data_IF_699793806984
#
_entry.id   IF_699793806984
#
_cell.length_a   1.000
_cell.length_b   1.000
_cell.length_c   1.000
_cell.angle_alpha   90.00
_cell.angle_beta   90.00
_cell.angle_gamma   90.00
#
_symmetry.space_group_name_H-M   'P 1'
#
loop_
_entity.id
_entity.type
_entity.pdbx_description
1 polymer ?
#
# COMPACT_ATOMS: atom_id res chain seq x y z
N UNK A 1 -46.21 -16.67 -15.61
CA UNK A 1 -44.86 -16.95 -14.45
C UNK A 1 -44.11 -15.74 -15.44
N UNK A 2 -43.94 -14.58 -14.70
CA UNK A 2 -43.08 -12.92 -14.80
C UNK A 2 -42.21 -13.40 -13.90
N UNK A 3 -40.86 -14.02 -14.93
CA UNK A 3 -39.74 -13.65 -14.09
C UNK A 3 -38.91 -12.39 -13.75
N UNK A 4 -38.92 -11.90 -12.60
CA UNK A 4 -38.37 -10.43 -12.33
C UNK A 4 -37.08 -10.63 -12.71
N UNK A 5 -36.51 -10.41 -13.47
CA UNK A 5 -35.27 -10.17 -14.52
C UNK A 5 -34.82 -8.43 -14.73
N UNK A 6 -35.59 -7.79 -14.33
CA UNK A 6 -35.18 -5.99 -15.07
C UNK A 6 -34.09 -5.71 -14.47
N UNK A 7 -33.63 -6.17 -13.03
CA UNK A 7 -32.13 -4.96 -12.68
C UNK A 7 -30.75 -5.71 -13.63
N UNK A 8 -31.11 -6.91 -13.79
CA UNK A 8 -29.80 -7.23 -14.42
C UNK A 8 -29.80 -7.24 -15.78
N UNK A 9 -30.88 -7.52 -16.54
CA UNK A 9 -30.65 -7.09 -18.06
C UNK A 9 -30.73 -5.44 -18.56
N UNK A 10 -30.93 -4.85 -17.46
CA UNK A 10 -30.55 -3.46 -17.57
C UNK A 10 -29.70 -2.88 -17.22
N UNK A 11 -28.74 -3.54 -16.51
CA UNK A 11 -27.52 -3.07 -15.45
C UNK A 11 -26.35 -3.62 -17.57
N UNK A 12 -26.90 -5.05 -17.39
CA UNK A 12 -26.01 -5.46 -18.82
C UNK A 12 -26.47 -4.41 -20.23
N UNK A 13 -27.63 -4.06 -20.49
CA UNK A 13 -27.55 -3.59 -21.43
C UNK A 13 -27.45 -1.68 -21.37
N UNK A 14 -26.63 -1.07 -19.86
CA UNK A 14 -26.22 -0.41 -19.72
C UNK A 14 -24.54 -0.76 -20.14
N UNK A 15 -23.72 -1.56 -19.20
CA UNK A 15 -22.48 -1.98 -19.36
C UNK A 15 -22.32 -2.22 -21.25
N UNK A 16 -23.22 -2.40 -22.11
CA UNK A 16 -23.09 -2.86 -22.95
C UNK A 16 -22.89 -0.81 -24.30
N UNK A 17 -23.85 -0.47 -23.57
CA UNK A 17 -23.41 0.81 -24.02
C UNK A 17 -22.53 1.55 -23.55
N UNK A 18 -21.66 1.49 -22.65
CA UNK A 18 -20.69 2.46 -21.88
C UNK A 18 -19.46 1.90 -22.18
N UNK A 19 -19.22 0.28 -22.21
CA UNK A 19 -18.10 -0.23 -21.92
C UNK A 19 -18.15 -1.48 -23.10
N UNK A 20 -18.78 -1.59 -24.83
CA UNK A 20 -19.50 -2.97 -25.19
C UNK A 20 -18.08 -3.65 -25.13
N UNK A 21 -16.99 -2.99 -25.32
CA UNK A 21 -15.43 -4.30 -25.46
C UNK A 21 -15.10 -4.98 -24.16
N UNK A 22 -15.68 -4.50 -22.92
CA UNK A 22 -15.55 -4.83 -21.52
C UNK A 22 -16.38 -6.10 -21.34
N UNK A 23 -17.49 -6.68 -21.84
CA UNK A 23 -17.88 -7.40 -22.23
C UNK A 23 -17.48 -8.72 -23.20
N UNK A 24 -16.83 -8.72 -24.43
CA UNK A 24 -16.10 -9.69 -24.31
C UNK A 24 -14.89 -10.04 -23.26
N UNK A 25 -13.68 -9.12 -22.44
CA UNK A 25 -12.77 -9.38 -22.12
C UNK A 25 -13.14 -9.82 -20.37
N UNK A 26 -14.70 -9.70 -20.05
CA UNK A 26 -15.21 -9.73 -18.75
C UNK A 26 -14.38 -11.02 -18.01
N UNK A 27 -14.01 -12.21 -18.26
CA UNK A 27 -13.24 -13.20 -17.73
C UNK A 27 -12.06 -12.70 -17.18
N UNK A 28 -11.04 -12.20 -18.33
CA UNK A 28 -9.93 -11.65 -18.05
C UNK A 28 -10.07 -10.23 -17.24
N UNK A 29 -10.70 -9.67 -17.68
CA UNK A 29 -11.10 -7.79 -16.18
C UNK A 29 -11.16 -8.75 -14.70
N UNK A 30 -11.87 -9.71 -14.30
CA UNK A 30 -12.13 -10.36 -12.76
C UNK A 30 -11.08 -11.10 -12.99
N UNK A 31 -9.76 -11.94 -13.88
CA UNK A 31 -8.91 -12.36 -13.68
C UNK A 31 -7.89 -11.37 -12.93
N UNK A 32 -7.60 -10.19 -13.59
CA UNK A 32 -6.86 -8.87 -13.42
C UNK A 32 -6.73 -8.52 -12.26
N UNK A 33 -8.58 -8.26 -11.89
CA UNK A 33 -8.83 -7.24 -10.91
C UNK A 33 -8.26 -8.33 -9.67
N UNK A 34 -8.38 -9.35 -9.54
CA UNK A 34 -8.04 -10.99 -8.70
C UNK A 34 -6.49 -10.50 -8.68
N UNK A 35 -5.84 -11.02 -9.73
CA UNK A 35 -4.54 -10.51 -9.37
C UNK A 35 -3.88 -9.28 -8.84
N UNK A 36 -4.83 -7.83 -9.22
CA UNK A 36 -4.52 -6.76 -8.62
C UNK A 36 -4.29 -6.63 -7.13
N UNK A 37 -5.42 -7.60 -6.57
CA UNK A 37 -5.47 -7.94 -5.02
C UNK A 37 -4.39 -8.56 -3.86
N UNK A 38 -4.39 -9.58 -5.10
CA UNK A 38 -3.39 -10.73 -4.51
C UNK A 38 -1.80 -9.93 -4.27
N UNK A 39 -1.59 -9.10 -5.58
CA UNK A 39 -0.24 -8.21 -5.61
C UNK A 39 -0.07 -7.65 -4.42
N UNK A 40 -1.54 -6.56 -3.92
CA UNK A 40 -1.53 -5.61 -2.93
C UNK A 40 -1.72 -6.53 -1.30
N UNK A 41 -2.16 -7.69 -1.36
CA UNK A 41 -2.85 -7.96 0.50
C UNK A 41 -1.10 -8.73 0.19
N UNK A 42 -0.50 -9.35 -0.92
CA UNK A 42 0.92 -10.01 -0.27
C UNK A 42 2.13 -9.18 0.14
N UNK A 43 2.09 -8.14 -1.10
CA UNK A 43 3.35 -7.15 -0.80
C UNK A 43 2.65 -6.23 0.25
N UNK A 44 1.73 -5.76 0.19
CA UNK A 44 1.41 -4.70 1.72
C UNK A 44 1.54 -5.41 2.95
N UNK A 45 1.34 -6.69 3.13
CA UNK A 45 1.11 -7.32 4.45
C UNK A 45 2.73 -7.30 4.87
N UNK A 46 3.71 -8.20 4.07
CA UNK A 46 5.15 -7.65 4.30
C UNK A 46 5.64 -6.48 4.25
N UNK A 47 5.62 -5.82 3.70
CA UNK A 47 6.05 -4.24 3.55
C UNK A 47 5.27 -3.19 4.76
N UNK A 48 4.12 -3.63 5.76
CA UNK A 48 2.88 -3.16 6.60
C UNK A 48 4.10 -3.58 7.48
N UNK A 49 4.18 -4.89 7.82
CA UNK A 49 4.94 -5.34 9.01
C UNK A 49 6.58 -5.05 9.02
N UNK A 50 7.19 -4.77 7.94
CA UNK A 50 8.58 -4.68 7.98
C UNK A 50 9.20 -3.15 7.84
N UNK A 51 8.43 -2.56 7.44
CA UNK A 51 8.47 -0.87 7.53
C UNK A 51 7.77 -0.62 8.87
N UNK A 52 6.90 -1.01 9.18
CA UNK A 52 6.39 -0.35 11.05
C UNK A 52 7.67 -0.33 11.86
N UNK A 53 8.34 -1.55 11.56
CA UNK A 53 9.69 -2.23 12.42
C UNK A 53 10.77 -1.47 12.25
N UNK A 54 11.01 -0.84 11.10
CA UNK A 54 11.97 0.04 10.48
C UNK A 54 11.59 1.57 11.19
N UNK A 55 10.38 1.54 10.53
CA UNK A 55 10.20 2.94 11.19
C UNK A 55 10.02 3.18 12.79
N UNK A 56 9.76 2.49 13.67
CA UNK A 56 9.95 2.24 15.09
C UNK A 56 11.25 2.37 15.66
N UNK A 57 12.08 1.17 14.28
CA UNK A 57 13.32 1.49 14.65
C UNK A 57 13.85 2.53 14.78
N UNK A 58 13.58 3.73 13.58
CA UNK A 58 14.48 4.80 13.68
C UNK A 58 13.97 5.82 14.54
N UNK A 59 12.67 5.98 15.18
CA UNK A 59 12.17 6.60 16.13
C UNK A 59 13.18 6.11 17.25
N UNK A 60 13.46 5.23 17.91
CA UNK A 60 13.80 4.44 19.11
C UNK A 60 15.47 5.10 19.12
N UNK A 61 15.86 5.19 17.53
CA UNK A 61 17.60 5.19 17.90
C UNK A 61 18.19 6.80 17.18
N UNK A 62 16.63 7.54 16.96
CA UNK A 62 17.12 8.77 16.88
C UNK A 62 17.58 9.71 18.18
N UNK A 63 18.63 10.69 17.54
CA UNK A 63 19.02 11.64 18.38
C UNK A 63 18.12 12.12 19.58
N UNK A 64 17.93 11.73 20.97
CA UNK A 64 17.46 11.93 22.08
C UNK A 64 15.87 10.97 21.82
N UNK A 65 16.22 10.15 20.90
CA UNK A 65 15.27 8.71 21.17
C UNK A 65 15.40 8.12 22.69
N UNK A 66 14.31 6.91 22.10
CA UNK A 66 14.03 5.83 23.74
C UNK A 66 15.84 5.40 24.41
N UNK A 67 16.56 4.97 22.96
CA UNK A 67 17.63 4.09 23.14
C UNK A 67 18.73 5.03 21.89
N UNK A 68 19.20 5.69 22.03
CA UNK A 68 19.55 6.85 21.08
C UNK A 68 21.03 5.89 20.73
N UNK A 69 21.04 5.57 18.79
CA UNK A 69 22.11 5.17 18.60
C UNK A 69 22.20 5.25 17.24
N UNK A 70 22.97 7.17 17.24
CA UNK A 70 23.08 7.40 15.68
C UNK A 70 23.40 6.83 14.87
N UNK A 71 24.59 5.64 14.48
CA UNK A 71 24.90 4.57 14.21
C UNK A 71 24.02 4.23 13.18
N UNK A 72 22.83 2.89 13.65
CA UNK A 72 21.71 2.16 13.47
C UNK A 72 20.92 3.60 12.78
N UNK A 73 20.48 4.66 13.31
CA UNK A 73 19.93 5.84 12.63
C UNK A 73 20.71 6.16 11.32
N UNK A 74 21.70 6.30 11.64
CA UNK A 74 22.21 6.47 9.99
C UNK A 74 22.39 5.70 8.83
N UNK A 75 22.66 4.73 9.14
CA UNK A 75 22.78 3.76 8.44
C UNK A 75 21.36 2.69 7.66
N UNK A 76 20.40 2.82 8.76
CA UNK A 76 18.51 2.56 8.22
C UNK A 76 18.11 3.81 7.59
N UNK A 77 18.85 5.19 7.78
CA UNK A 77 17.98 6.32 7.08
C UNK A 77 18.50 5.83 6.01
N UNK A 78 19.80 6.19 5.56
CA UNK A 78 20.62 5.80 4.56
C UNK A 78 20.11 5.25 3.39
N UNK A 79 19.58 3.63 4.22
CA UNK A 79 19.06 2.56 3.15
C UNK A 79 17.59 2.94 2.53
N UNK A 80 16.67 3.38 3.51
CA UNK A 80 15.60 4.17 3.13
C UNK A 80 15.68 4.99 1.93
N UNK A 81 16.47 6.04 1.88
CA UNK A 81 16.53 6.97 1.24
C UNK A 81 16.83 7.07 0.23
N UNK A 82 18.21 5.78 -0.03
CA UNK A 82 18.48 5.28 -1.41
C UNK A 82 17.82 4.89 -2.14
N UNK A 83 16.27 3.60 -1.37
CA UNK A 83 15.99 3.32 -2.35
C UNK A 83 14.66 4.11 -2.54
N UNK A 84 14.15 5.17 -1.91
CA UNK A 84 12.94 5.95 -2.15
C UNK A 84 13.32 6.90 -3.16
N UNK A 85 14.68 7.05 -3.57
CA UNK A 85 15.33 8.21 -4.47
C UNK A 85 15.23 7.17 -6.01
N UNK A 86 14.79 5.94 -5.65
CA UNK A 86 14.85 5.26 -7.70
C UNK A 86 13.72 5.63 -7.69
N UNK A 87 13.44 5.63 -9.02
CA UNK A 87 11.93 5.30 -9.63
C UNK A 87 11.30 3.80 -9.59
N UNK A 88 9.73 3.93 -9.30
CA UNK A 88 9.82 2.19 -8.79
C UNK A 88 10.43 1.80 -10.11
N UNK A 89 9.93 2.57 -11.55
CA UNK A 89 9.75 1.44 -12.43
C UNK A 89 11.29 1.01 -12.69
N UNK A 90 11.85 1.63 -12.64
CA UNK A 90 13.65 1.88 -12.51
C UNK A 90 13.83 0.26 -11.43
N UNK A 91 13.42 0.86 -10.24
CA UNK A 91 13.34 -0.18 -9.30
C UNK A 91 13.39 -1.77 -9.64
N UNK A 92 12.64 -1.78 -10.61
CA UNK A 92 11.21 -3.15 -10.75
C UNK A 92 12.40 -3.79 -11.67
N UNK A 93 13.14 -3.22 -12.64
CA UNK A 93 13.63 -3.47 -14.03
C UNK A 93 15.08 -4.19 -13.05
N UNK A 94 15.49 -3.12 -12.44
CA UNK A 94 16.76 -3.62 -11.53
C UNK A 94 16.71 -4.86 -11.06
N UNK A 95 15.42 -5.07 -10.09
CA UNK A 95 15.38 -5.99 -9.04
C UNK A 95 15.25 -7.54 -9.86
N UNK A 96 14.93 -7.23 -11.39
CA UNK A 96 14.56 -8.40 -12.15
C UNK A 96 15.31 -9.91 -11.73
N UNK A 97 17.23 -9.31 -12.00
CA UNK A 97 17.87 -10.57 -11.82
C UNK A 97 18.10 -11.31 -10.14
N UNK A 98 17.56 -10.21 -9.07
CA UNK A 98 17.42 -10.88 -7.65
C UNK A 98 16.31 -11.43 -7.94
N UNK A 99 14.87 -10.88 -8.45
CA UNK A 99 13.58 -12.21 -8.16
C UNK A 99 13.50 -13.27 -8.44
N UNK A 100 14.32 -13.20 -9.77
CA UNK A 100 14.69 -14.14 -10.29
C UNK A 100 15.43 -15.34 -9.58
N UNK A 101 16.18 -15.12 -8.96
CA UNK A 101 17.28 -15.94 -8.37
C UNK A 101 16.24 -15.79 -6.69
N UNK A 102 15.40 -15.14 -6.20
CA UNK A 102 14.32 -16.15 -4.71
C UNK A 102 13.57 -16.33 -5.25
N UNK A 103 12.48 -15.90 -6.44
CA UNK A 103 11.32 -16.55 -6.81
C UNK A 103 11.03 -17.25 -7.58
N UNK A 104 12.17 -17.61 -8.67
CA UNK A 104 12.10 -18.43 -9.85
C UNK A 104 11.25 -17.72 -11.11
N UNK A 105 10.86 -16.65 -10.60
CA UNK A 105 10.40 -15.80 -11.96
C UNK A 105 9.93 -14.79 -11.58
N UNK A 106 10.48 -13.46 -12.99
CA UNK A 106 9.92 -12.43 -12.81
C UNK A 106 9.03 -11.57 -13.39
N UNK A 107 7.71 -12.49 -14.00
CA UNK A 107 6.89 -12.22 -14.79
C UNK A 107 5.63 -12.58 -13.58
N UNK A 108 4.84 -11.70 -13.98
CA UNK A 108 3.68 -12.34 -13.08
C UNK A 108 3.56 -11.77 -11.90
N UNK A 109 2.31 -12.63 -11.23
CA UNK A 109 1.80 -11.58 -9.71
C UNK A 109 3.00 -12.19 -8.79
N UNK A 110 3.36 -13.10 -9.23
CA UNK A 110 4.47 -13.72 -7.99
C UNK A 110 6.34 -12.82 -7.80
N UNK A 111 6.20 -12.75 -9.54
CA UNK A 111 7.62 -11.49 -9.74
C UNK A 111 7.47 -10.38 -9.26
N UNK A 112 6.02 -9.58 -9.14
CA UNK A 112 6.06 -8.08 -8.86
C UNK A 112 6.01 -8.14 -7.52
N UNK A 113 5.79 -9.58 -6.56
CA UNK A 113 5.90 -9.31 -4.84
C UNK A 113 7.10 -8.68 -4.58
N UNK A 114 8.15 -8.79 -4.67
CA UNK A 114 9.67 -8.89 -4.28
C UNK A 114 9.70 -7.29 -4.36
N UNK A 115 9.90 -6.57 -6.19
CA UNK A 115 9.91 -4.93 -6.46
C UNK A 115 8.77 -3.63 -5.44
N UNK A 116 7.65 -4.91 -5.31
CA UNK A 116 6.42 -3.88 -4.93
C UNK A 116 6.68 -3.71 -3.04
N UNK A 117 7.36 -4.95 -2.21
CA UNK A 117 8.09 -4.85 -0.87
C UNK A 117 8.94 -3.76 -1.12
N UNK A 118 10.25 -3.88 -1.89
CA UNK A 118 11.32 -2.77 -1.82
C UNK A 118 11.11 -1.44 -2.27
N UNK A 119 10.01 -1.48 -3.31
CA UNK A 119 9.36 0.07 -3.50
C UNK A 119 8.33 0.63 -1.91
N UNK A 120 7.42 -0.31 -1.13
CA UNK A 120 6.84 0.10 -0.41
C UNK A 120 7.35 0.03 0.71
N UNK A 121 8.10 -0.49 1.50
CA UNK A 121 9.07 -0.48 2.81
C UNK A 121 9.72 0.37 3.48
N UNK A 122 10.42 1.43 2.65
CA UNK A 122 11.39 2.72 2.53
C UNK A 122 9.68 3.76 2.44
N UNK A 123 9.15 3.66 1.63
CA UNK A 123 8.00 4.68 1.73
C UNK A 123 6.82 4.56 3.26
N UNK A 124 6.59 3.45 3.50
CA UNK A 124 5.84 3.53 4.58
C UNK A 124 6.90 3.36 5.74
N UNK A 125 7.86 3.13 6.01
CA UNK A 125 8.93 3.13 7.41
C UNK A 125 8.98 4.35 7.47
N UNK A 126 9.60 5.65 5.99
CA UNK A 126 9.13 7.21 5.97
C UNK A 126 7.78 7.93 7.26
N UNK A 127 6.66 7.51 6.60
CA UNK A 127 5.13 7.23 7.25
C UNK A 127 5.72 7.79 8.44
N UNK A 128 5.92 5.87 9.25
CA UNK A 128 5.75 5.47 10.48
C UNK A 128 6.63 6.25 11.17
N UNK A 129 7.71 6.77 10.68
CA UNK A 129 8.67 7.43 11.40
C UNK A 129 8.11 9.07 11.77
N UNK A 130 7.16 9.94 11.13
CA UNK A 130 6.93 10.26 10.90
C UNK A 130 5.89 10.90 11.87
N UNK A 131 4.58 10.14 12.10
CA UNK A 131 3.49 9.46 12.93
C UNK A 131 4.16 9.22 14.38
N UNK A 132 4.89 8.14 14.07
CA UNK A 132 5.49 8.27 15.75
C UNK A 132 6.22 9.12 16.30
N UNK A 133 7.53 10.57 15.47
CA UNK A 133 7.52 11.75 16.16
C UNK A 133 6.80 12.33 16.60
N UNK A 134 5.28 12.38 16.01
CA UNK A 134 4.52 13.41 16.14
C UNK A 134 3.79 12.74 17.46
N UNK A 135 4.39 11.91 18.69
CA UNK A 135 4.09 11.92 19.63
C UNK A 135 4.57 13.04 20.77
N UNK A 136 4.01 13.79 21.56
CA UNK A 136 4.42 14.21 22.66
C UNK A 136 4.99 13.67 23.49
N UNK A 137 6.27 15.13 23.43
CA UNK A 137 7.49 13.96 24.23
C UNK A 137 7.41 14.14 25.48
N UNK A 138 6.18 14.83 26.21
CA UNK A 138 6.06 15.43 27.61
C UNK A 138 5.37 14.26 28.17
N UNK A 139 4.83 13.14 27.58
CA UNK A 139 4.11 11.80 27.58
C UNK A 139 4.98 11.04 27.79
N UNK A 140 5.91 10.87 26.74
CA UNK A 140 7.13 10.01 26.91
C UNK A 140 8.11 10.58 27.94
N UNK A 141 8.63 11.19 28.21
CA UNK A 141 9.41 11.79 29.82
C UNK A 141 8.49 11.21 30.95
N UNK A 142 7.37 11.34 31.23
CA UNK A 142 5.93 11.62 32.13
C UNK A 142 6.43 9.55 32.15
N UNK A 143 5.82 9.21 31.52
CA UNK A 143 6.14 7.38 31.10
C UNK A 143 7.82 6.99 31.78
N UNK A 144 8.72 7.57 31.38
CA UNK A 144 10.18 7.26 31.79
C UNK A 144 10.54 7.60 33.36
N UNK A 145 9.67 8.50 33.38
CA UNK A 145 9.97 8.94 35.30
C UNK A 145 9.26 7.93 35.67
N UNK A 146 7.77 7.41 35.33
CA UNK A 146 7.53 6.66 36.64
C UNK A 146 8.23 4.96 35.96
N UNK A 147 9.35 4.90 35.57
CA UNK A 147 10.34 3.68 35.20
C UNK A 147 10.05 2.94 34.50
N UNK A 148 9.02 3.15 33.10
CA UNK A 148 8.97 2.61 31.79
C UNK A 148 10.19 1.95 31.30
N UNK A 149 10.41 0.94 30.92
CA UNK A 149 11.80 0.20 30.27
C UNK A 149 11.16 0.33 28.83
N UNK A 150 12.38 0.50 27.87
CA UNK A 150 12.12 0.78 26.52
C UNK A 150 11.02 0.05 25.68
N UNK A 151 10.72 -0.91 26.09
CA UNK A 151 9.71 -1.67 25.48
C UNK A 151 8.35 -1.66 25.71
N UNK A 152 7.91 -0.72 27.45
CA UNK A 152 6.96 -0.30 27.35
C UNK A 152 6.47 1.20 26.99
N UNK A 153 8.11 1.76 26.68
CA UNK A 153 7.89 3.19 26.14
C UNK A 153 7.48 3.26 24.43
N UNK A 154 7.57 1.79 23.64
CA UNK A 154 7.37 1.69 22.60
C UNK A 154 5.60 1.07 22.34
N UNK A 155 5.15 0.22 23.27
CA UNK A 155 4.19 -0.04 22.31
C UNK A 155 3.11 0.47 23.74
N UNK A 156 2.91 0.77 24.90
CA UNK A 156 2.04 1.60 25.70
C UNK A 156 2.47 2.99 25.26
N UNK A 157 3.63 3.83 25.03
CA UNK A 157 3.36 5.60 24.26
C UNK A 157 3.54 5.69 23.33
N UNK A 158 4.33 5.25 22.33
CA UNK A 158 4.53 5.45 20.79
C UNK A 158 3.57 4.94 19.75
N UNK A 159 3.55 3.93 20.17
CA UNK A 159 2.81 2.87 19.22
C UNK A 159 1.03 3.15 19.82
N UNK A 160 0.79 3.42 20.81
CA UNK A 160 -0.40 3.86 21.19
C UNK A 160 -1.19 4.64 20.80
N UNK A 161 -0.56 6.20 21.17
CA UNK A 161 -0.98 7.27 20.92
C UNK A 161 -0.82 7.35 19.62
N UNK A 162 -0.04 7.08 18.70
CA UNK A 162 0.02 7.46 17.43
C UNK A 162 -0.63 6.40 16.54
N UNK A 163 -1.74 5.29 16.99
CA UNK A 163 -2.59 4.45 16.48
C UNK A 163 -3.14 5.45 15.49
N UNK A 164 -3.81 6.93 15.69
CA UNK A 164 -4.87 7.54 14.98
C UNK A 164 -3.89 7.71 13.95
N UNK A 165 -3.18 8.22 13.97
CA UNK A 165 -1.93 8.56 12.73
C UNK A 165 -1.08 7.48 12.08
N UNK A 166 -0.65 6.27 12.67
CA UNK A 166 -0.71 5.18 12.02
C UNK A 166 -1.73 5.13 11.31
N UNK A 167 -2.93 4.63 11.63
CA UNK A 167 -3.76 4.49 10.40
C UNK A 167 -4.12 5.23 9.34
N UNK A 168 -3.99 6.22 9.28
CA UNK A 168 -4.11 7.63 8.31
C UNK A 168 -2.42 7.13 7.57
N UNK A 169 -1.59 7.37 8.01
CA UNK A 169 -0.67 6.79 7.27
C UNK A 169 -0.44 5.46 6.32
N UNK A 170 -1.25 4.17 7.02
CA UNK A 170 -1.00 3.14 6.26
C UNK A 170 -2.24 3.28 5.51
N UNK A 171 -3.36 4.30 5.11
CA UNK A 171 -4.37 4.11 4.64
C UNK A 171 -3.37 4.94 2.80
N UNK A 172 -2.37 6.38 3.51
CA UNK A 172 -2.19 6.76 2.33
C UNK A 172 -0.75 6.05 1.53
N UNK A 173 -0.43 4.85 2.21
CA UNK A 173 0.69 3.61 1.63
C UNK A 173 -0.28 2.63 0.63
N UNK A 174 -1.08 2.26 1.63
CA UNK A 174 -2.20 1.25 0.71
C UNK A 174 -2.84 1.40 -0.72
N UNK A 175 -3.15 3.05 -0.83
CA UNK A 175 -3.55 3.69 -2.17
C UNK A 175 -2.02 3.61 -2.69
N UNK A 176 -0.65 4.36 -2.48
CA UNK A 176 0.29 4.52 -3.27
C UNK A 176 0.62 2.64 -3.74
N UNK A 177 0.32 2.00 -2.83
CA UNK A 177 0.78 0.66 -3.08
C UNK A 177 -0.33 -0.28 -4.57
N UNK A 178 -1.58 0.41 -4.38
CA UNK A 178 -2.31 0.14 -5.91
C UNK A 178 -1.96 0.74 -7.02
N UNK A 179 -1.40 2.05 -7.17
CA UNK A 179 -0.88 2.66 -7.89
C UNK A 179 0.82 2.17 -8.31
N UNK A 180 1.54 1.42 -7.27
CA UNK A 180 2.89 0.71 -7.46
C UNK A 180 2.34 -0.98 -8.67
N UNK A 181 1.16 -1.27 -8.14
CA UNK A 181 0.73 -2.59 -8.57
C UNK A 181 0.51 -2.53 -10.30
N UNK A 182 -0.15 -1.34 -10.00
CA UNK A 182 -0.77 -0.78 -11.69
C UNK A 182 0.45 -0.50 -12.29
N UNK A 183 1.95 -0.05 -11.86
CA UNK A 183 2.77 0.27 -12.64
C UNK A 183 3.16 -1.22 -12.82
N UNK A 184 3.47 -1.63 -11.61
CA UNK A 184 4.05 -3.02 -11.99
C UNK A 184 3.48 -4.20 -13.34
N UNK A 185 1.71 -3.69 -13.27
CA UNK A 185 1.27 -4.25 -14.42
C UNK A 185 1.66 -3.62 -15.89
N UNK A 186 2.15 -2.69 -15.84
CA UNK A 186 2.58 -2.33 -17.23
C UNK A 186 4.25 -3.08 -17.67
N UNK A 187 4.61 -3.54 -16.64
CA UNK A 187 5.72 -4.67 -16.89
C UNK A 187 5.63 -6.27 -16.76
N UNK A 188 4.11 -6.14 -16.94
CA UNK A 188 4.19 -8.19 -17.17
C UNK A 188 3.59 -8.66 -15.70
N UNK A 189 3.60 -7.88 -14.73
CA UNK A 189 2.89 -8.31 -13.47
C UNK A 189 1.63 -9.19 -13.69
N UNK A 190 1.39 -8.49 -14.66
CA UNK A 190 -0.26 -8.50 -14.24
C UNK A 190 -1.19 -7.53 -13.93
N UNK A 191 -2.24 -8.07 -13.81
CA UNK A 191 -3.68 -6.99 -12.76
C UNK A 191 -3.96 -6.22 -14.11
N UNK A 192 -4.51 -5.38 -13.25
CA UNK A 192 -5.98 -4.52 -13.80
C UNK A 192 -4.65 -2.99 -14.57
N UNK A 193 -3.51 -2.49 -14.21
CA UNK A 193 -2.42 -1.97 -15.34
C UNK A 193 -2.21 -3.00 -16.64
N UNK A 194 -1.74 -4.19 -15.86
CA UNK A 194 -1.50 -4.90 -17.63
C UNK A 194 -2.99 -4.81 -18.64
N UNK A 195 -4.16 -5.32 -17.94
CA UNK A 195 -4.95 -4.97 -18.49
C UNK A 195 -5.97 -4.22 -19.36
N UNK A 196 -5.81 -3.34 -18.24
CA UNK A 196 -5.56 -1.86 -19.29
C UNK A 196 -4.45 -1.25 -20.37
N UNK A 197 -3.63 -1.69 -20.57
CA UNK A 197 -3.07 -1.67 -21.94
C UNK A 197 -3.31 -2.68 -22.40
N UNK A 198 -3.21 -3.86 -22.18
CA UNK A 198 -3.12 -4.74 -23.10
C UNK A 198 -4.95 -4.99 -23.73
N UNK A 199 -5.72 -4.92 -23.35
CA UNK A 199 -6.71 -4.88 -23.78
C UNK A 199 -7.58 -3.63 -24.33
N UNK A 200 -7.17 -2.68 -23.16
CA UNK A 200 -7.70 -1.02 -24.02
C UNK A 200 -6.51 -0.50 -24.62
N UNK A 201 -5.72 0.17 -24.31
CA UNK A 201 -4.23 0.73 -24.95
C UNK A 201 -3.82 0.31 -26.20
N UNK A 202 -3.50 -0.78 -26.46
CA UNK A 202 -3.03 -1.59 -27.22
C UNK A 202 -4.24 -2.27 -28.71
N UNK A 203 -5.45 -2.13 -28.79
CA UNK A 203 -6.04 -2.66 -29.03
C UNK A 203 -6.76 -0.98 -29.68
N UNK A 204 -7.08 -0.25 -28.98
CA UNK A 204 -7.46 0.84 -29.27
C UNK A 204 -8.99 0.76 -28.83
N UNK A 205 -9.19 0.42 -27.57
CA UNK A 205 -10.23 0.40 -26.60
C UNK A 205 -10.85 1.01 -25.71
N UNK A 206 -10.23 2.23 -25.72
CA UNK A 206 -10.62 3.52 -24.80
C UNK A 206 -11.94 3.27 -23.58
N UNK A 207 -12.62 2.70 -24.48
CA UNK A 207 -13.91 2.18 -22.84
C UNK A 207 -13.26 1.49 -21.84
N UNK A 208 -12.75 0.07 -22.09
CA UNK A 208 -12.22 -0.60 -21.20
C UNK A 208 -10.98 0.20 -20.38
N UNK A 209 -10.43 1.38 -20.92
CA UNK A 209 -9.33 2.30 -20.14
C UNK A 209 -10.16 2.83 -19.22
N UNK A 210 -10.92 3.30 -19.92
CA UNK A 210 -12.19 4.18 -18.79
C UNK A 210 -12.95 3.44 -17.12
N UNK A 211 -13.12 2.32 -17.45
CA UNK A 211 -13.46 1.65 -16.92
C UNK A 211 -12.59 0.72 -15.51
N UNK A 212 -11.54 0.87 -16.15
CA UNK A 212 -9.84 0.63 -15.24
C UNK A 212 -9.84 1.26 -14.59
N UNK A 213 -10.13 3.19 -14.77
CA UNK A 213 -9.61 4.03 -14.18
C UNK A 213 -11.35 4.32 -13.17
N UNK A 214 -12.39 3.82 -13.59
CA UNK A 214 -13.54 3.96 -12.53
C UNK A 214 -13.49 3.21 -11.22
N UNK A 215 -13.19 2.15 -11.59
CA UNK A 215 -12.87 0.73 -10.80
C UNK A 215 -11.73 1.05 -9.47
N UNK A 216 -10.84 1.73 -10.50
CA UNK A 216 -9.42 2.18 -9.41
C UNK A 216 -10.04 3.16 -8.53
N UNK A 217 -10.54 4.33 -9.15
CA UNK A 217 -11.54 5.08 -8.68
C UNK A 217 -11.90 4.84 -7.16
N UNK A 218 -13.11 3.92 -7.56
CA UNK A 218 -13.93 3.04 -6.49
C UNK A 218 -12.80 2.73 -5.40
N UNK A 219 -12.11 2.08 -5.68
CA UNK A 219 -11.14 0.70 -5.07
C UNK A 219 -10.44 1.77 -3.78
N UNK A 220 -9.73 3.03 -4.70
CA UNK A 220 -9.04 4.30 -3.60
C UNK A 220 -10.23 4.72 -3.13
N UNK A 221 -11.49 5.31 -2.96
CA UNK A 221 -12.38 5.34 -2.48
C UNK A 221 -12.67 4.90 -1.36
N UNK A 222 -12.78 3.42 -1.66
CA UNK A 222 -13.45 2.70 -0.06
C UNK A 222 -12.24 2.80 0.67
N UNK A 223 -11.15 2.22 0.03
CA UNK A 223 -9.74 2.49 1.05
C UNK A 223 -9.49 4.01 1.54
N UNK A 224 -10.08 5.26 1.81
CA UNK A 224 -9.98 6.04 1.92
C UNK A 224 -10.79 6.14 2.75
N UNK A 225 -11.99 6.02 2.68
CA UNK A 225 -13.58 6.44 3.50
C UNK A 225 -13.40 5.24 4.38
N UNK A 226 -12.76 3.54 4.48
CA UNK A 226 -12.33 2.71 5.49
C UNK A 226 -11.62 3.40 6.49
N UNK A 227 -10.49 4.17 5.92
CA UNK A 227 -9.23 4.26 6.81
C UNK A 227 -9.44 5.66 7.54
N UNK A 228 -10.47 6.71 6.79
CA UNK A 228 -10.36 7.82 7.81
C UNK A 228 -11.90 7.80 8.88
N UNK A 229 -12.38 6.73 8.41
CA UNK A 229 -13.93 5.97 9.40
C UNK A 229 -12.90 5.44 10.45
N UNK A 230 -11.66 4.48 10.26
CA UNK A 230 -11.21 3.66 11.44
C UNK A 230 -10.33 4.83 11.87
N UNK A 231 -9.65 5.62 11.56
CA UNK A 231 -8.74 6.81 12.21
C UNK A 231 -9.42 7.72 13.35
N UNK A 232 -10.80 8.32 12.98
CA UNK A 232 -11.89 9.19 13.63
C UNK A 232 -12.14 7.88 14.87
N UNK A 233 -12.29 7.02 15.05
CA UNK A 233 -13.00 6.06 16.02
C UNK A 233 -11.74 5.95 16.94
N UNK A 234 -10.70 5.60 16.52
CA UNK A 234 -9.74 5.63 17.42
C UNK A 234 -8.96 7.19 18.52
N UNK A 235 -9.36 8.61 17.43
CA UNK A 235 -9.07 10.03 18.14
C UNK A 235 -10.30 10.00 18.98
N UNK A 236 -11.32 9.61 18.92
CA UNK A 236 -12.58 10.03 19.67
C UNK A 236 -12.14 8.91 20.88
N UNK A 237 -11.71 7.92 21.05
CA UNK A 237 -11.55 6.78 22.44
C UNK A 237 -10.56 7.74 22.99
N UNK A 238 -9.37 8.19 22.71
CA UNK A 238 -8.39 9.16 23.75
C UNK A 238 -8.71 10.60 24.14
N UNK A 239 -9.77 10.80 24.44
CA UNK A 239 -10.55 11.63 25.24
C UNK A 239 -11.70 11.51 26.44
N UNK A 240 -10.91 9.97 26.38
CA UNK A 240 -12.18 9.81 28.04
C UNK A 240 -10.86 8.48 29.15
#
# INVERSE_FOLDING_TARGET
CIRRSWPIEAFETLIDLIAPNLYAYRDRFFTSFAATFEMFGKAGLIAFVVGLFFGVLLVVTRKGGVRENLLVYQVVNIVINVFRSIPFIILLIFLIPLTRAVVGSAIGVKGAILPLVFGTVPFYTRQVEVALAGVNEGKVEAARSMGSGTLGLIFRVYLHEAVPELIRVTTVTAISLIGLTTMAGAVGAGGIGSFAINYGQNQNHQDIVNVCVVVLLIVVFILQSLGNALARRTTNRGLF
#
